data_IF_956041548755
#
_entry.id   IF_956041548755
#
_cell.length_a   1.000
_cell.length_b   1.000
_cell.length_c   1.000
_cell.angle_alpha   90.00
_cell.angle_beta   90.00
_cell.angle_gamma   90.00
#
_symmetry.space_group_name_H-M   'P 1'
#
loop_
_entity.id
_entity.type
_entity.pdbx_description
1 polymer ?
#
# COMPACT_ATOMS: atom_id res chain seq x y z
N UNK A 1 2.93 -4.06 24.72
CA UNK A 1 2.66 -5.04 24.26
C UNK A 1 1.03 -5.24 24.58
N UNK A 2 0.68 -4.44 24.81
CA UNK A 2 -1.34 -4.55 25.11
C UNK A 2 -1.93 -4.64 23.56
N UNK A 3 -1.49 -3.84 22.63
CA UNK A 3 -1.44 -4.43 21.59
C UNK A 3 -2.00 -5.24 20.50
N UNK A 4 -1.09 -5.76 20.64
CA UNK A 4 -0.84 -7.42 20.36
C UNK A 4 -1.71 -8.57 21.19
N UNK A 5 -1.83 -8.22 22.80
CA UNK A 5 -3.14 -9.17 23.12
C UNK A 5 -4.30 -8.49 22.53
N UNK A 6 -4.59 -6.80 22.86
CA UNK A 6 -6.02 -6.65 21.82
C UNK A 6 -6.22 -7.36 20.55
N UNK A 7 -4.83 -7.33 19.67
CA UNK A 7 -5.36 -7.97 18.27
C UNK A 7 -5.88 -9.25 18.44
N UNK A 8 -4.94 -10.64 19.49
CA UNK A 8 -5.39 -12.03 19.55
C UNK A 8 -6.49 -12.30 20.07
N UNK A 9 -7.43 -11.06 20.89
CA UNK A 9 -8.54 -11.17 21.41
C UNK A 9 -9.56 -10.64 20.55
N UNK A 10 -9.27 -9.70 19.43
CA UNK A 10 -9.79 -9.50 18.43
C UNK A 10 -10.12 -10.06 16.60
N UNK A 11 -9.03 -11.17 16.66
CA UNK A 11 -9.36 -12.40 15.81
C UNK A 11 -9.68 -12.98 15.97
N UNK A 12 -10.82 -13.16 14.72
CA UNK A 12 -11.40 -14.68 14.57
C UNK A 12 -11.44 -14.74 13.22
N UNK A 13 -10.90 -16.16 13.32
CA UNK A 13 -10.61 -17.36 12.54
C UNK A 13 -11.95 -17.75 11.49
N UNK A 14 -13.09 -17.41 11.77
CA UNK A 14 -13.95 -17.87 11.53
C UNK A 14 -14.92 -16.94 10.43
N UNK A 15 -14.25 -15.72 10.96
CA UNK A 15 -14.57 -14.02 10.41
C UNK A 15 -13.23 -13.90 9.10
N UNK A 16 -13.49 -14.21 8.06
CA UNK A 16 -12.13 -13.85 7.16
C UNK A 16 -12.05 -12.77 6.43
N UNK A 17 -13.25 -11.92 6.61
CA UNK A 17 -13.68 -10.36 6.53
C UNK A 17 -13.21 -9.35 7.55
N UNK A 18 -13.27 -10.03 8.95
CA UNK A 18 -12.92 -8.90 10.35
C UNK A 18 -11.60 -8.89 10.24
N UNK A 19 -10.52 -9.39 10.01
CA UNK A 19 -9.63 -9.88 10.19
C UNK A 19 -8.57 -9.14 9.26
N UNK A 20 -9.17 -8.12 8.66
CA UNK A 20 -8.25 -7.56 7.73
C UNK A 20 -8.13 -6.03 8.68
N UNK A 21 -8.02 -4.83 7.10
CA UNK A 21 -8.13 -3.91 8.15
C UNK A 21 -8.91 -3.05 9.03
N UNK A 22 -10.23 -3.58 9.08
CA UNK A 22 -10.90 -3.82 10.42
C UNK A 22 -11.12 -4.39 11.65
N UNK A 23 -9.81 -5.01 11.77
CA UNK A 23 -8.90 -5.62 12.84
C UNK A 23 -8.33 -4.58 13.55
N UNK A 24 -7.47 -4.05 12.30
CA UNK A 24 -6.42 -2.87 12.61
C UNK A 24 -6.97 -2.06 13.26
N UNK A 25 -8.58 -1.17 12.46
CA UNK A 25 -8.90 -0.25 13.38
C UNK A 25 -9.51 -0.51 14.52
N UNK A 26 -10.22 -1.31 14.57
CA UNK A 26 -10.85 -2.04 15.91
C UNK A 26 -9.53 -2.04 17.53
N UNK A 27 -8.66 -2.25 16.99
CA UNK A 27 -7.31 -2.53 18.02
C UNK A 27 -7.02 -0.95 18.43
N UNK A 28 -6.58 -0.69 16.86
CA UNK A 28 -6.61 1.13 17.33
C UNK A 28 -7.42 2.05 18.00
N UNK A 29 -8.63 2.05 17.48
CA UNK A 29 -9.91 2.80 18.11
C UNK A 29 -9.97 2.52 19.88
N UNK A 30 -9.58 0.87 20.28
CA UNK A 30 -9.10 0.74 21.56
C UNK A 30 -8.46 1.55 22.11
N UNK A 31 -6.98 1.82 21.59
CA UNK A 31 -6.05 2.57 22.22
C UNK A 31 -6.21 4.02 21.64
N UNK A 32 -7.11 4.77 21.05
CA UNK A 32 -7.04 6.26 20.78
C UNK A 32 -8.43 6.55 21.75
N UNK A 33 -9.26 5.94 22.41
CA UNK A 33 -10.42 6.41 22.84
C UNK A 33 -10.50 6.77 24.72
N UNK A 34 -9.40 7.41 25.30
CA UNK A 34 -9.34 7.67 26.55
C UNK A 34 -9.00 8.84 26.32
N UNK A 35 -9.81 10.05 27.01
CA UNK A 35 -9.67 11.49 27.48
C UNK A 35 -8.29 12.23 27.83
N UNK A 36 -7.43 10.83 28.61
CA UNK A 36 -6.21 11.50 29.35
C UNK A 36 -5.13 10.87 28.86
N UNK A 37 -4.91 11.26 27.41
CA UNK A 37 -3.50 10.42 26.91
C UNK A 37 -2.40 11.14 26.47
N UNK A 38 -2.35 12.40 27.20
CA UNK A 38 -0.80 13.25 27.90
C UNK A 38 0.14 12.13 27.78
N UNK A 39 0.01 11.42 28.99
CA UNK A 39 0.60 10.09 29.67
C UNK A 39 1.27 9.15 29.22
N UNK A 40 0.18 8.31 28.42
CA UNK A 40 0.20 6.74 27.84
C UNK A 40 1.04 7.08 26.42
N UNK A 41 2.55 7.13 26.58
CA UNK A 41 3.10 7.23 25.45
C UNK A 41 2.15 5.75 23.82
N UNK A 42 1.94 6.67 23.25
CA UNK A 42 1.23 5.65 22.12
C UNK A 42 2.24 4.68 21.94
N UNK A 43 2.52 3.83 21.80
CA UNK A 43 3.18 2.63 21.82
C UNK A 43 3.00 2.18 20.49
N UNK A 44 2.05 2.41 19.60
CA UNK A 44 1.06 2.68 18.42
C UNK A 44 2.04 3.40 17.61
N UNK A 45 2.86 3.39 16.59
CA UNK A 45 3.61 4.50 15.75
C UNK A 45 2.56 4.42 14.26
N UNK A 46 1.76 5.67 14.02
CA UNK A 46 0.81 5.13 12.71
C UNK A 46 2.22 5.60 11.40
N UNK A 47 1.68 5.29 10.56
CA UNK A 47 2.74 5.34 9.39
C UNK A 47 1.96 5.80 7.90
N UNK A 48 2.65 6.93 7.78
CA UNK A 48 1.12 7.39 6.42
C UNK A 48 0.91 6.24 5.84
N UNK A 49 -0.41 6.29 4.96
CA UNK A 49 -1.01 5.30 4.11
C UNK A 49 0.04 5.26 3.24
N UNK A 50 0.88 6.63 2.58
CA UNK A 50 1.37 6.67 0.90
C UNK A 50 2.66 5.47 1.45
N UNK A 51 3.12 5.21 2.43
CA UNK A 51 4.18 3.89 2.28
C UNK A 51 3.81 2.46 2.11
N UNK A 52 2.34 2.81 2.10
CA UNK A 52 1.81 1.20 1.80
C UNK A 52 0.68 0.99 0.68
N UNK A 53 -0.20 1.92 0.15
CA UNK A 53 -0.63 2.58 -0.65
C UNK A 53 -0.18 3.68 -1.82
N UNK A 54 1.17 3.71 -2.44
CA UNK A 54 1.50 4.90 -2.64
C UNK A 54 0.47 5.49 -4.35
N UNK A 55 -0.40 4.80 -4.48
CA UNK A 55 -1.33 5.15 -5.31
C UNK A 55 -2.99 4.90 -5.22
N UNK A 56 -3.86 5.68 -4.79
CA UNK A 56 -4.92 5.66 -4.62
C UNK A 56 -5.86 4.60 -5.28
N UNK A 57 -6.71 3.77 -5.15
CA UNK A 57 -7.55 3.40 -5.74
C UNK A 57 -8.47 3.76 -7.01
N UNK A 58 -8.81 4.82 -6.76
CA UNK A 58 -9.05 5.97 -8.13
C UNK A 58 -8.45 6.49 -8.85
N UNK A 59 -6.92 6.57 -9.11
CA UNK A 59 -6.10 6.77 -10.15
C UNK A 59 -5.07 5.42 -10.06
N UNK A 60 -5.31 4.19 -9.86
CA UNK A 60 -4.43 3.29 -10.09
C UNK A 60 -4.42 2.88 -11.61
N UNK A 61 -5.97 2.82 -12.21
CA UNK A 61 -6.13 2.15 -13.64
C UNK A 61 -5.24 2.95 -14.72
N UNK A 62 -5.20 4.41 -14.83
CA UNK A 62 -4.55 5.36 -15.12
C UNK A 62 -2.76 5.06 -15.33
N UNK A 63 -1.95 4.32 -13.97
CA UNK A 63 -0.79 3.89 -14.53
C UNK A 63 -0.43 2.59 -14.87
N UNK A 64 -1.43 2.11 -15.72
CA UNK A 64 -1.79 0.86 -16.76
C UNK A 64 -1.24 1.32 -18.24
N UNK A 65 -1.53 2.59 -18.33
CA UNK A 65 -1.42 2.85 -20.01
C UNK A 65 -0.19 4.02 -19.80
N UNK A 66 0.43 3.57 -21.22
CA UNK A 66 1.63 4.27 -21.25
C UNK A 66 1.70 5.83 -21.21
N UNK A 67 2.47 6.69 -20.36
CA UNK A 67 2.32 7.95 -21.03
C UNK A 67 2.39 8.72 -22.17
N UNK A 68 1.06 9.76 -22.56
CA UNK A 68 0.71 10.15 -23.88
C UNK A 68 1.70 11.55 -23.96
N UNK A 69 2.20 12.03 -22.83
CA UNK A 69 3.11 13.07 -23.49
C UNK A 69 4.34 13.11 -22.46
N UNK A 70 5.59 14.21 -23.13
CA UNK A 70 6.67 13.90 -21.67
C UNK A 70 6.22 14.51 -20.57
N UNK A 71 5.14 15.76 -20.17
CA UNK A 71 4.93 15.98 -18.99
C UNK A 71 4.20 14.57 -18.19
N UNK A 72 3.31 13.69 -18.83
CA UNK A 72 3.07 12.39 -17.83
C UNK A 72 4.07 11.58 -17.89
N UNK A 73 4.92 11.63 -18.61
CA UNK A 73 6.15 10.77 -18.57
C UNK A 73 7.51 11.25 -17.17
N UNK A 74 7.42 12.67 -17.38
CA UNK A 74 8.19 12.76 -16.09
C UNK A 74 7.73 13.18 -14.77
N UNK A 75 6.04 13.24 -15.03
CA UNK A 75 5.16 12.91 -13.84
C UNK A 75 5.59 11.29 -13.35
N UNK A 76 5.10 10.44 -13.94
CA UNK A 76 5.06 9.30 -13.70
C UNK A 76 6.78 8.63 -13.30
N UNK A 77 7.92 8.88 -14.07
CA UNK A 77 9.11 8.73 -13.69
C UNK A 77 9.77 9.12 -12.46
N UNK A 78 8.86 10.76 -12.10
CA UNK A 78 9.16 11.26 -10.48
C UNK A 78 8.69 10.35 -9.62
N UNK A 79 7.21 9.75 -9.57
CA UNK A 79 6.55 9.11 -9.03
C UNK A 79 7.55 7.55 -8.79
N UNK A 80 7.59 6.98 -9.71
CA UNK A 80 8.38 6.01 -9.81
C UNK A 80 9.70 5.88 -8.58
N UNK A 81 10.39 7.27 -8.70
CA UNK A 81 11.15 7.17 -8.08
C UNK A 81 11.20 7.41 -6.17
N UNK A 82 10.16 8.03 -5.95
CA UNK A 82 9.47 8.24 -4.92
C UNK A 82 8.98 6.69 -4.32
N UNK A 83 8.14 5.96 -5.19
CA UNK A 83 7.92 4.82 -4.67
C UNK A 83 8.75 4.09 -4.23
N UNK A 84 9.78 3.90 -4.85
CA UNK A 84 10.88 3.34 -4.57
C UNK A 84 11.80 3.48 -3.56
N UNK A 85 11.97 4.96 -3.34
CA UNK A 85 12.90 5.31 -2.36
C UNK A 85 12.29 5.30 -1.17
N UNK A 86 10.73 5.96 -0.81
CA UNK A 86 9.85 6.20 0.21
C UNK A 86 8.83 5.02 0.41
N UNK A 87 8.16 4.28 -0.44
CA UNK A 87 7.70 2.80 0.18
C UNK A 87 7.92 2.05 0.66
N UNK A 88 7.38 1.11 1.65
CA UNK A 88 7.71 -0.12 1.95
C UNK A 88 6.77 -1.30 0.95
N UNK A 89 5.89 -1.26 0.01
CA UNK A 89 5.33 -1.79 -0.42
C UNK A 89 4.30 -0.97 -1.22
N UNK A 90 3.76 -2.18 -2.35
CA UNK A 90 3.24 -1.56 -3.30
C UNK A 90 1.88 -2.24 -3.70
N UNK A 91 0.54 -1.79 -3.65
CA UNK A 91 -0.82 -2.50 -3.83
C UNK A 91 -1.63 -2.16 -4.76
N UNK A 92 -1.55 -3.00 -6.11
CA UNK A 92 -2.31 -2.82 -7.29
C UNK A 92 -3.63 -3.00 -7.08
N UNK A 93 -4.49 -2.87 -6.22
CA UNK A 93 -5.76 -2.90 -6.00
C UNK A 93 -6.89 -3.73 -6.92
N UNK A 94 -6.07 -5.44 -6.56
CA UNK A 94 -6.91 -6.41 -7.96
C UNK A 94 -8.06 -6.59 -8.23
N UNK A 95 -8.85 -5.65 -7.01
CA UNK A 95 -10.72 -5.24 -7.63
C UNK A 95 -10.78 -4.75 -9.00
N UNK A 96 -9.85 -3.78 -9.17
CA UNK A 96 -9.76 -3.06 -10.31
C UNK A 96 -8.80 -3.67 -11.31
N UNK A 97 -7.71 -4.08 -11.31
CA UNK A 97 -6.50 -4.48 -11.80
C UNK A 97 -6.23 -5.79 -12.53
N UNK A 98 -7.39 -6.50 -11.51
CA UNK A 98 -6.89 -8.20 -11.63
C UNK A 98 -6.94 -8.76 -13.57
N UNK A 99 -7.94 -8.12 -14.27
CA UNK A 99 -7.91 -8.23 -15.72
C UNK A 99 -6.52 -7.73 -16.31
N UNK A 100 -5.92 -5.93 -15.88
CA UNK A 100 -5.24 -5.28 -16.79
C UNK A 100 -3.98 -6.21 -16.31
N UNK A 101 -3.52 -5.36 -18.20
CA UNK A 101 -2.11 -5.66 -17.98
C UNK A 101 -1.69 -4.07 -18.68
N UNK A 102 -0.28 -4.34 -18.16
CA UNK A 102 0.55 -3.14 -18.16
C UNK A 102 1.09 -2.84 -19.53
N UNK A 103 0.56 -1.46 -20.00
CA UNK A 103 1.64 -1.26 -21.54
C UNK A 103 2.83 -1.05 -21.02
N UNK A 104 3.73 -1.36 -22.01
CA UNK A 104 5.20 -1.31 -22.09
C UNK A 104 5.18 0.42 -21.74
N UNK A 105 6.62 0.64 -20.77
CA UNK A 105 6.57 2.00 -20.32
C UNK A 105 5.81 2.86 -19.43
N UNK A 106 4.31 1.90 -18.80
CA UNK A 106 3.64 2.83 -18.08
C UNK A 106 4.26 2.77 -16.53
N UNK A 107 4.09 3.42 -15.50
CA UNK A 107 4.52 2.96 -14.51
C UNK A 107 3.97 1.90 -13.62
N UNK A 108 2.53 0.99 -14.31
CA UNK A 108 2.95 -0.28 -13.25
C UNK A 108 3.75 -1.44 -14.02
N UNK A 109 4.03 -1.25 -15.44
CA UNK A 109 5.01 -2.08 -16.01
C UNK A 109 6.21 -1.86 -15.67
N UNK A 110 6.67 -0.87 -15.31
CA UNK A 110 8.01 -0.59 -14.58
C UNK A 110 8.25 -0.68 -13.27
N UNK A 111 7.32 -1.10 -12.10
CA UNK A 111 7.07 -1.54 -11.08
C UNK A 111 7.05 -2.49 -10.72
N UNK A 112 6.34 -3.34 -11.84
CA UNK A 112 6.45 -5.02 -11.64
C UNK A 112 7.75 -5.40 -12.24
N UNK A 113 8.35 -4.89 -13.43
CA UNK A 113 9.77 -5.45 -14.00
C UNK A 113 10.76 -4.82 -13.28
N UNK A 114 10.54 -3.66 -12.20
CA UNK A 114 12.02 -3.58 -11.33
C UNK A 114 12.61 -4.15 -10.87
N UNK A 115 12.33 -5.39 -10.35
CA UNK A 115 13.06 -6.07 -9.44
C UNK A 115 12.53 -7.77 -10.27
N UNK A 116 11.98 -8.04 -11.48
CA UNK A 116 11.79 -8.93 -12.21
C UNK A 116 13.17 -9.72 -12.37
N UNK A 117 13.10 -10.80 -11.79
CA UNK A 117 14.11 -11.74 -11.69
C UNK A 117 14.23 -12.55 -13.08
N UNK A 118 13.52 -12.57 -13.70
CA UNK A 118 13.09 -12.94 -15.06
C UNK A 118 13.09 -12.33 -16.48
N UNK A 119 13.55 -10.76 -16.15
CA UNK A 119 13.28 -9.78 -17.04
C UNK A 119 14.62 -9.11 -17.15
N UNK A 120 15.83 -9.36 -16.29
CA UNK A 120 17.37 -9.60 -16.13
C UNK A 120 18.26 -10.51 -16.99
N UNK A 121 17.31 -10.75 -18.51
CA UNK A 121 18.49 -11.24 -18.98
C UNK A 121 19.50 -11.25 -19.27
N UNK A 122 20.23 -11.77 -18.16
CA UNK A 122 21.81 -12.49 -18.28
C UNK A 122 21.43 -13.72 -18.79
N UNK A 123 21.89 -13.30 -20.53
CA UNK A 123 21.90 -14.58 -21.24
C UNK A 123 22.69 -14.85 -21.96
#
# INVERSE_FOLDING_TARGET
MECLKEFYASYDDAQLRWNGADLLTRVASNFSGNDNLSDRTMEIKFQPSFLIFPIGHNNITRYFSAPATESEKAEQDMLFKTILKETVTFHFWNGLTSAMVPEPESLAYQIINYNCLHCSEEL
#
